data_IF_627937874906
#
_entry.id   IF_627937874906
#
_cell.length_a   1.000
_cell.length_b   1.000
_cell.length_c   1.000
_cell.angle_alpha   90.00
_cell.angle_beta   90.00
_cell.angle_gamma   90.00
#
_symmetry.space_group_name_H-M   'P 1'
#
loop_
_entity.id
_entity.type
_entity.pdbx_description
1 polymer ?
#
# COMPACT_ATOMS: atom_id res chain seq x y z
N UNK A 1 -4.35 1.56 -4.57
CA UNK A 1 -4.00 0.72 -3.62
C UNK A 1 -2.53 0.45 -3.61
N UNK A 2 -1.99 1.45 -3.37
CA UNK A 2 -0.46 0.68 -2.96
C UNK A 2 0.68 -0.38 -2.96
N UNK A 3 -0.29 -1.25 -1.74
CA UNK A 3 0.70 -2.08 -0.99
C UNK A 3 0.62 -3.00 -2.17
N UNK A 4 -0.94 -3.51 -2.62
CA UNK A 4 -1.40 -4.61 -3.44
C UNK A 4 -0.35 -4.29 -4.63
N UNK A 5 -0.66 -3.17 -5.38
CA UNK A 5 0.52 -3.37 -6.61
C UNK A 5 1.85 -3.01 -6.23
N UNK A 6 2.32 -2.72 -5.34
CA UNK A 6 4.24 -3.26 -4.91
C UNK A 6 4.39 -4.75 -4.39
N UNK A 7 3.63 -5.53 -4.34
CA UNK A 7 3.45 -6.76 -3.73
C UNK A 7 3.21 -7.20 -5.19
N UNK A 8 2.18 -7.58 -5.88
CA UNK A 8 2.33 -7.80 -7.50
C UNK A 8 3.39 -7.40 -8.56
N UNK A 9 3.20 -5.71 -8.51
CA UNK A 9 5.08 -5.74 -9.34
C UNK A 9 6.00 -6.37 -8.92
N UNK A 10 6.59 -6.65 -7.41
CA UNK A 10 7.89 -7.63 -7.00
C UNK A 10 7.13 -8.99 -7.25
N UNK A 11 5.64 -9.58 -7.38
CA UNK A 11 6.03 -10.76 -7.77
C UNK A 11 5.78 -11.24 -9.37
N UNK A 12 5.93 -10.32 -9.92
CA UNK A 12 6.04 -10.21 -11.66
C UNK A 12 7.61 -9.83 -11.82
N UNK A 13 8.11 -9.10 -11.27
CA UNK A 13 9.64 -9.03 -11.34
C UNK A 13 10.48 -10.63 -10.99
N UNK A 14 10.23 -11.05 -9.99
CA UNK A 14 10.63 -12.41 -9.53
C UNK A 14 10.25 -13.87 -10.19
N UNK A 15 8.79 -13.27 -11.23
CA UNK A 15 8.61 -14.77 -11.72
C UNK A 15 7.47 -15.59 -11.07
N UNK A 16 6.96 -14.85 -10.10
CA UNK A 16 6.30 -15.88 -8.92
C UNK A 16 5.05 -16.06 -9.24
N UNK A 17 4.48 -15.37 -10.66
CA UNK A 17 3.10 -15.52 -10.86
C UNK A 17 3.06 -16.11 -12.36
N UNK A 18 2.60 -17.84 -12.35
CA UNK A 18 2.24 -17.87 -13.80
C UNK A 18 1.36 -17.01 -14.86
N UNK A 19 1.58 -17.48 -16.15
CA UNK A 19 0.67 -16.73 -17.20
C UNK A 19 -0.50 -16.44 -17.13
N UNK A 20 -1.32 -17.47 -16.27
CA UNK A 20 -2.95 -17.12 -16.58
C UNK A 20 -3.46 -16.75 -14.78
N UNK A 21 -2.34 -16.81 -13.99
CA UNK A 21 -3.02 -16.67 -12.61
C UNK A 21 -3.50 -15.17 -12.06
N UNK A 22 -4.06 -14.96 -11.68
CA UNK A 22 -4.96 -14.09 -11.01
C UNK A 22 -4.01 -13.76 -9.76
N UNK A 23 -3.52 -12.31 -10.06
CA UNK A 23 -2.46 -12.34 -8.72
C UNK A 23 -3.36 -11.58 -7.66
N UNK A 24 -2.46 -10.80 -6.62
CA UNK A 24 -2.96 -11.05 -5.49
C UNK A 24 -4.10 -9.76 -5.26
N UNK A 25 -5.33 -9.85 -4.69
CA UNK A 25 -5.88 -9.24 -4.71
C UNK A 25 -6.15 -7.96 -3.26
N UNK A 26 -6.75 -7.00 -3.65
CA UNK A 26 -6.75 -6.36 -2.15
C UNK A 26 -7.38 -6.69 -0.87
N UNK A 27 -8.15 -7.78 -1.13
CA UNK A 27 -9.03 -8.52 0.05
C UNK A 27 -7.47 -9.39 0.52
N UNK A 28 -6.83 -10.25 -0.29
CA UNK A 28 -5.90 -11.17 0.58
C UNK A 28 -5.31 -10.10 1.21
N UNK A 29 -4.72 -8.98 0.60
CA UNK A 29 -3.63 -7.92 1.02
C UNK A 29 -3.44 -7.47 2.52
N UNK A 30 -5.26 -7.65 2.77
CA UNK A 30 -5.90 -6.79 3.60
C UNK A 30 -5.54 -7.59 5.28
N UNK A 31 -6.15 -9.46 4.59
CA UNK A 31 -6.21 -10.45 5.57
C UNK A 31 -5.14 -10.28 6.64
N UNK A 32 -5.49 -10.26 7.83
CA UNK A 32 -4.31 -10.40 8.77
C UNK A 32 -3.50 -8.84 9.10
N UNK A 33 -3.69 -7.98 7.98
CA UNK A 33 -2.98 -6.87 8.43
C UNK A 33 -3.41 -5.65 9.24
N UNK A 34 -2.76 -5.91 10.06
CA UNK A 34 -2.65 -4.71 11.32
C UNK A 34 -1.12 -3.12 10.60
N UNK A 35 -2.26 -2.27 10.04
CA UNK A 35 -0.97 -0.97 9.81
C UNK A 35 -1.90 -0.26 10.32
N UNK A 36 -0.69 1.19 10.90
CA UNK A 36 -1.07 2.26 11.72
C UNK A 36 -0.42 3.34 10.13
N UNK A 37 -1.79 4.08 9.66
CA UNK A 37 -1.01 5.48 8.73
C UNK A 37 -1.41 6.81 9.58
N UNK A 38 -0.19 7.42 9.51
CA UNK A 38 0.10 8.90 10.34
C UNK A 38 0.48 9.68 9.39
N UNK A 39 -0.34 11.01 8.95
CA UNK A 39 0.06 11.56 8.55
C UNK A 39 -0.26 12.96 9.24
N UNK A 40 1.21 14.11 9.41
CA UNK A 40 1.43 15.71 10.18
C UNK A 40 1.12 15.74 8.57
N UNK A 41 0.50 17.00 9.51
CA UNK A 41 -0.50 18.79 8.68
C UNK A 41 -0.09 19.75 9.45
N UNK A 42 -0.16 20.85 8.76
CA UNK A 42 -0.73 22.22 9.34
C UNK A 42 -1.90 22.34 9.90
N UNK A 43 -2.25 22.64 10.75
CA UNK A 43 -3.57 22.93 10.86
C UNK A 43 -4.95 23.37 10.47
N UNK A 44 -4.47 24.48 9.51
CA UNK A 44 -4.77 25.54 8.53
C UNK A 44 -5.23 24.99 7.05
N UNK A 45 -4.35 23.62 6.83
CA UNK A 45 -4.29 22.93 5.58
C UNK A 45 -5.52 21.69 5.88
N UNK A 46 -5.35 20.69 6.83
CA UNK A 46 -5.97 19.75 7.27
C UNK A 46 -8.10 20.33 7.03
N UNK A 47 -8.24 19.47 5.96
CA UNK A 47 -9.65 19.80 5.65
C UNK A 47 -10.41 18.09 5.94
N UNK A 48 -11.15 18.18 6.37
CA UNK A 48 -12.62 17.21 6.89
C UNK A 48 -13.59 16.91 6.02
N UNK A 49 -14.14 16.30 5.67
CA UNK A 49 -15.64 15.95 4.99
C UNK A 49 -16.66 15.97 6.34
N UNK A 50 -17.50 17.01 6.48
CA UNK A 50 -18.52 17.17 7.97
C UNK A 50 -18.41 17.58 9.15
N UNK A 51 -18.79 17.65 9.48
CA UNK A 51 -18.46 17.71 11.37
C UNK A 51 -17.76 16.83 12.35
N UNK A 52 -17.94 15.55 11.80
CA UNK A 52 -17.91 14.50 12.51
C UNK A 52 -15.91 14.36 12.50
N UNK A 53 -15.30 15.12 11.12
CA UNK A 53 -13.77 14.51 10.95
C UNK A 53 -14.03 13.52 10.84
N UNK A 54 -14.49 12.40 10.22
CA UNK A 54 -14.78 11.09 10.18
C UNK A 54 -14.08 10.63 8.52
N UNK A 55 -13.69 11.90 8.06
CA UNK A 55 -12.89 11.56 6.46
C UNK A 55 -12.03 12.64 6.26
N UNK A 56 -10.86 12.58 5.71
CA UNK A 56 -9.98 13.29 5.59
C UNK A 56 -10.31 13.98 4.03
N UNK A 57 -10.73 15.39 3.60
CA UNK A 57 -11.23 16.03 2.73
C UNK A 57 -10.10 16.13 1.65
N UNK A 58 -8.63 16.23 2.22
CA UNK A 58 -7.72 16.81 1.65
C UNK A 58 -7.31 15.47 -0.12
N UNK A 59 -7.91 15.57 -1.15
CA UNK A 59 -8.06 14.93 -2.00
C UNK A 59 -6.70 14.42 -2.41
N UNK A 60 -5.61 15.58 -2.62
CA UNK A 60 -4.22 15.53 -2.48
C UNK A 60 -3.12 14.36 -2.00
N UNK A 61 -3.95 14.20 -0.93
CA UNK A 61 -2.91 13.03 0.33
C UNK A 61 -3.22 11.71 -0.15
N UNK A 62 -4.14 11.52 -0.44
CA UNK A 62 -4.72 10.22 -1.06
C UNK A 62 -3.52 9.45 -2.42
N UNK A 63 -2.99 10.30 -3.64
CA UNK A 63 -2.07 10.02 -4.30
C UNK A 63 -0.76 10.38 -3.77
N UNK A 64 -0.72 11.46 -2.87
CA UNK A 64 1.22 11.28 -2.07
C UNK A 64 1.23 10.12 -1.31
N UNK A 65 0.43 9.42 -0.70
CA UNK A 65 0.78 8.44 0.46
C UNK A 65 0.37 7.52 -0.83
N UNK A 66 0.07 6.86 -1.50
CA UNK A 66 0.03 5.83 -2.40
C UNK A 66 1.43 5.80 -2.86
N UNK A 67 2.17 7.15 -3.42
CA UNK A 67 3.35 7.39 -4.05
C UNK A 67 4.63 6.87 -3.07
N UNK A 68 4.19 7.54 -2.07
CA UNK A 68 5.42 7.23 -0.50
C UNK A 68 5.47 6.23 -0.58
N UNK A 69 4.41 5.07 -0.21
CA UNK A 69 3.83 3.83 0.39
C UNK A 69 4.59 2.73 -0.65
N UNK A 70 4.31 2.93 -2.33
CA UNK A 70 4.46 2.30 -3.21
C UNK A 70 6.15 2.34 -3.25
N UNK A 71 6.69 3.07 -3.75
CA UNK A 71 8.24 3.22 -3.21
C UNK A 71 9.09 2.77 -2.00
N UNK A 72 8.50 2.75 -1.28
CA UNK A 72 9.45 2.28 0.25
C UNK A 72 9.32 1.21 0.74
N UNK A 73 8.03 0.29 -0.09
CA UNK A 73 7.95 -1.44 0.14
C UNK A 73 8.86 -1.24 -1.27
N UNK A 74 8.45 -0.85 -2.46
CA UNK A 74 9.81 -1.64 -3.58
C UNK A 74 11.16 -1.53 -3.07
N UNK A 75 11.51 -0.23 -2.29
CA UNK A 75 13.12 -0.71 -2.01
C UNK A 75 13.07 -1.67 -0.50
N UNK A 76 12.29 -1.57 -0.09
CA UNK A 76 12.14 -2.51 1.12
C UNK A 76 12.33 -4.28 0.98
N UNK A 77 10.99 -4.59 -0.44
CA UNK A 77 11.12 -5.93 -0.62
C UNK A 77 12.57 -6.36 -1.89
N UNK A 78 13.05 -5.33 -2.22
CA UNK A 78 14.48 -5.75 -3.20
C UNK A 78 15.31 -5.72 -2.27
N UNK A 79 15.46 -5.14 -0.43
CA UNK A 79 16.92 -5.15 0.16
C UNK A 79 15.98 -6.65 0.91
N UNK A 80 14.77 -6.63 1.27
CA UNK A 80 14.25 -8.19 2.10
C UNK A 80 13.33 -8.93 1.65
N UNK A 81 14.27 -9.90 0.53
CA UNK A 81 13.86 -10.84 -0.71
C UNK A 81 12.72 -11.86 0.32
N UNK A 82 13.35 -12.57 1.50
CA UNK A 82 12.55 -13.03 2.15
C UNK A 82 10.76 -12.59 2.83
N UNK A 83 10.93 -11.50 2.97
CA UNK A 83 9.72 -11.20 3.47
C UNK A 83 8.83 -10.53 2.62
N UNK A 84 9.40 -10.18 1.31
CA UNK A 84 8.74 -10.30 0.37
C UNK A 84 7.95 -11.44 -0.53
N UNK A 85 8.44 -12.44 -0.24
CA UNK A 85 8.42 -13.69 -0.65
C UNK A 85 7.18 -14.55 0.10
N UNK A 86 7.26 -13.59 1.75
CA UNK A 86 6.07 -14.15 3.02
C UNK A 86 4.82 -13.07 2.59
N UNK A 87 5.27 -12.13 1.94
CA UNK A 87 3.81 -11.76 1.67
C UNK A 87 3.51 -12.07 0.54
N UNK A 88 3.83 -12.68 -0.79
CA UNK A 88 3.28 -13.03 -1.91
C UNK A 88 2.84 -14.78 -1.75
N UNK A 89 3.42 -15.21 -0.87
CA UNK A 89 2.68 -17.12 -0.53
C UNK A 89 2.62 -17.03 0.87
N UNK A 90 2.17 -16.04 1.83
CA UNK A 90 1.68 -16.63 3.45
C UNK A 90 0.31 -16.43 3.62
#
# INVERSE_FOLDING_TARGET
MALTRAINDYGKKIGSFKEDEEGITGDDTREGLTAVVYIKMPQDKIQFEGQTKGKLGNAEIQPLSQAIVKEGLSIYFEENPSDARRALFG
#
